data_IF_785466752728
#
_entry.id   IF_785466752728
#
_cell.length_a   1.000
_cell.length_b   1.000
_cell.length_c   1.000
_cell.angle_alpha   90.00
_cell.angle_beta   90.00
_cell.angle_gamma   90.00
#
_symmetry.space_group_name_H-M   'P 1'
#
loop_
_entity.id
_entity.type
_entity.pdbx_description
1 polymer ?
#
# COMPACT_ATOMS: atom_id res chain seq x y z
N UNK A 1 -4.97 13.30 3.17
CA UNK A 1 -4.24 13.62 4.32
C UNK A 1 -3.04 12.79 4.98
N UNK A 2 -2.13 13.25 5.49
CA UNK A 2 -1.17 12.54 6.43
C UNK A 2 -0.99 13.42 7.43
N UNK A 3 -0.97 12.71 8.79
CA UNK A 3 -0.36 13.42 10.17
C UNK A 3 -0.73 15.14 10.14
N UNK A 4 -1.93 15.42 9.78
CA UNK A 4 -3.08 16.12 9.79
C UNK A 4 -2.08 17.48 8.63
N UNK A 5 -1.31 16.90 7.62
CA UNK A 5 -0.69 17.51 6.64
C UNK A 5 -1.32 16.89 5.10
N UNK A 6 -2.06 17.98 4.60
CA UNK A 6 -2.63 18.33 3.19
C UNK A 6 -1.12 17.60 2.14
N UNK A 7 -1.41 16.18 1.60
CA UNK A 7 -0.23 15.53 1.14
C UNK A 7 -0.12 15.88 -0.96
N UNK A 8 0.63 16.23 -1.66
CA UNK A 8 0.55 16.34 -2.85
C UNK A 8 0.50 15.32 -3.99
N UNK A 9 0.00 13.69 -2.97
CA UNK A 9 0.01 12.44 -3.54
C UNK A 9 1.06 12.01 -4.18
N UNK A 10 2.51 12.35 -4.45
CA UNK A 10 3.30 11.68 -4.58
C UNK A 10 4.08 10.89 -3.07
N UNK A 11 4.61 9.64 -3.63
CA UNK A 11 4.21 8.45 -5.11
C UNK A 11 2.76 8.23 -5.40
N UNK A 12 2.12 8.12 -4.33
CA UNK A 12 1.01 7.07 -4.52
C UNK A 12 0.29 6.90 -5.13
N UNK A 13 -0.57 8.47 -5.75
CA UNK A 13 -0.82 8.77 -7.16
C UNK A 13 -0.31 8.58 -8.42
N UNK A 14 0.95 8.94 -8.73
CA UNK A 14 1.74 7.99 -9.58
C UNK A 14 1.51 6.89 -9.58
N UNK A 15 1.99 6.15 -8.78
CA UNK A 15 2.55 4.84 -8.56
C UNK A 15 1.02 3.85 -8.74
N UNK A 16 0.16 3.97 -8.52
CA UNK A 16 -1.54 3.41 -8.33
C UNK A 16 -1.73 4.09 -9.80
N UNK A 17 -1.42 4.82 -10.29
CA UNK A 17 -2.14 4.71 -12.16
C UNK A 17 -1.02 3.56 -12.64
N UNK A 18 -0.01 3.78 -12.46
CA UNK A 18 1.07 2.60 -13.23
C UNK A 18 0.21 1.08 -12.54
N UNK A 19 0.40 1.16 -11.09
CA UNK A 19 -1.01 -0.54 -11.07
C UNK A 19 -1.89 -0.60 -11.63
N UNK A 20 -2.81 0.40 -12.19
CA UNK A 20 -3.68 0.27 -13.35
C UNK A 20 -3.68 0.07 -14.67
N UNK A 21 -2.74 0.93 -15.08
CA UNK A 21 -1.83 0.78 -16.42
C UNK A 21 -1.55 -0.83 -16.89
N UNK A 22 -0.69 -1.04 -15.70
CA UNK A 22 0.12 -2.10 -16.19
C UNK A 22 -0.62 -3.36 -15.89
N UNK A 23 -1.60 -3.44 -15.02
CA UNK A 23 -2.50 -4.38 -14.77
C UNK A 23 -3.52 -4.56 -15.56
N UNK A 24 -3.62 -3.43 -16.87
CA UNK A 24 -5.03 -4.03 -17.40
C UNK A 24 -6.19 -3.72 -16.47
N UNK A 25 -6.14 -2.67 -15.46
CA UNK A 25 -7.11 -2.76 -14.44
C UNK A 25 -7.71 -4.57 -13.92
N UNK A 26 -6.69 -4.96 -13.85
CA UNK A 26 -6.78 -6.61 -13.06
C UNK A 26 -6.06 -6.34 -11.65
N UNK A 27 -5.58 -4.94 -11.08
CA UNK A 27 -5.44 -4.28 -9.23
C UNK A 27 -6.03 -3.23 -9.06
N UNK A 28 -7.29 -4.21 -8.03
CA UNK A 28 -8.13 -3.04 -7.53
C UNK A 28 -7.49 -2.28 -6.31
N UNK A 29 -7.84 -1.02 -6.85
CA UNK A 29 -7.62 -0.43 -5.56
C UNK A 29 -8.34 1.07 -4.68
N UNK A 30 -8.09 1.16 -3.52
CA UNK A 30 -8.70 2.11 -2.29
C UNK A 30 -7.25 2.77 -1.95
N UNK A 31 -8.16 4.39 -1.77
CA UNK A 31 -7.73 5.02 -0.81
C UNK A 31 -8.38 4.87 0.40
N UNK A 32 -6.99 4.80 1.75
CA UNK A 32 -7.13 5.25 2.91
C UNK A 32 -8.00 6.74 2.89
N UNK A 33 -9.64 6.95 3.95
CA UNK A 33 -10.25 8.11 3.62
C UNK A 33 -9.71 8.25 5.44
N UNK A 34 -8.93 9.22 5.53
CA UNK A 34 -7.87 9.95 6.60
C UNK A 34 -8.72 11.48 6.67
N UNK A 35 -9.56 11.97 7.87
CA UNK A 35 -9.50 13.26 8.10
C UNK A 35 -9.14 13.50 9.35
N UNK A 36 -7.66 13.89 9.05
CA UNK A 36 -6.42 13.76 10.25
C UNK A 36 -5.47 12.74 10.73
N UNK A 37 -6.27 11.10 10.63
CA UNK A 37 -5.48 10.52 10.50
C UNK A 37 -4.67 9.80 9.95
N UNK A 38 -3.94 8.09 10.10
CA UNK A 38 -3.31 7.85 9.07
C UNK A 38 -3.60 6.52 8.93
N UNK A 39 -3.21 5.89 8.08
CA UNK A 39 -3.57 4.49 7.06
C UNK A 39 -2.13 4.02 7.10
N UNK A 40 -1.40 3.53 8.36
CA UNK A 40 0.24 3.21 9.02
C UNK A 40 0.45 1.70 8.66
N UNK A 41 -0.74 0.95 8.48
CA UNK A 41 -0.43 0.23 8.66
C UNK A 41 0.64 -0.70 7.62
N UNK A 42 1.95 -1.22 7.51
CA UNK A 42 2.90 -1.51 6.28
C UNK A 42 2.40 -3.37 6.24
N UNK A 43 1.77 -4.36 5.25
CA UNK A 43 0.74 -5.46 5.62
C UNK A 43 0.56 -6.13 4.43
N UNK A 44 1.30 -7.03 3.60
CA UNK A 44 1.09 -7.89 2.82
C UNK A 44 0.99 -8.89 3.27
N UNK A 45 -0.45 -9.59 2.74
CA UNK A 45 -0.48 -10.80 2.61
C UNK A 45 -1.01 -11.18 1.45
N UNK A 46 -1.06 -12.76 1.17
CA UNK A 46 -1.42 -13.53 -0.19
C UNK A 46 -1.76 -14.88 -0.12
N UNK A 47 -2.35 -15.49 -0.58
CA UNK A 47 -3.01 -17.02 -0.55
C UNK A 47 -3.24 -17.14 -2.07
N UNK A 48 -2.55 -18.72 -2.28
CA UNK A 48 -2.70 -19.00 -3.60
C UNK A 48 -3.25 -20.71 -3.23
N UNK A 49 -3.75 -21.79 -4.73
CA UNK A 49 -3.96 -22.87 -4.53
C UNK A 49 -3.08 -24.01 -3.04
N UNK A 50 -1.72 -23.41 -3.05
CA UNK A 50 -1.05 -24.41 -1.82
C UNK A 50 -0.68 -23.53 -1.06
N UNK A 51 -0.72 -22.50 -0.81
CA UNK A 51 0.22 -21.40 -0.12
C UNK A 51 -0.62 -20.26 0.64
N UNK A 52 -1.00 -20.08 2.04
CA UNK A 52 -0.78 -18.63 2.79
C UNK A 52 0.24 -17.93 2.92
N UNK A 53 0.81 -17.12 2.84
CA UNK A 53 1.72 -16.02 3.52
C UNK A 53 1.37 -14.59 3.51
N UNK A 54 1.94 -13.97 5.34
CA UNK A 54 1.60 -13.02 5.57
C UNK A 54 3.19 -12.09 5.87
N UNK A 55 2.92 -11.09 5.32
CA UNK A 55 4.38 -10.40 5.39
C UNK A 55 3.40 -9.02 6.61
N UNK A 56 4.53 -8.85 7.81
CA UNK A 56 3.64 -7.60 8.32
C UNK A 56 5.10 -6.82 8.88
N UNK A 57 5.20 -5.36 9.14
CA UNK A 57 6.43 -4.91 9.88
C UNK A 57 6.76 -3.42 9.72
N UNK A 58 7.86 -2.89 10.11
CA UNK A 58 7.91 -1.94 9.43
C UNK A 58 7.80 -0.83 7.91
N UNK A 59 8.51 -1.71 6.58
CA UNK A 59 8.51 -1.82 5.78
C UNK A 59 7.59 -0.65 5.32
N UNK A 60 7.51 0.37 4.66
CA UNK A 60 7.01 0.53 3.37
C UNK A 60 7.19 0.29 2.08
N UNK A 61 6.02 -0.51 1.30
CA UNK A 61 6.58 -0.88 0.36
C UNK A 61 7.16 0.42 -1.16
N UNK A 62 8.58 0.18 -0.89
CA UNK A 62 8.74 1.07 -1.64
C UNK A 62 10.31 0.82 -1.64
N UNK A 63 10.99 1.44 -2.60
CA UNK A 63 12.29 0.80 -2.80
C UNK A 63 13.53 1.09 -1.95
N UNK A 64 13.73 2.05 -0.97
CA UNK A 64 13.71 2.61 0.19
C UNK A 64 13.85 2.01 1.09
N UNK A 65 13.32 1.29 1.53
CA UNK A 65 12.65 0.47 2.87
C UNK A 65 12.73 -1.13 2.31
N UNK A 66 12.43 -1.81 1.24
CA UNK A 66 12.67 -2.76 0.75
C UNK A 66 14.14 -3.05 0.17
N UNK A 67 15.18 -2.29 -0.25
CA UNK A 67 16.46 -2.39 -0.65
C UNK A 67 17.21 -2.07 0.30
N UNK A 68 16.76 -2.06 1.44
CA UNK A 68 18.00 -2.13 2.84
C UNK A 68 18.10 -0.68 2.91
N UNK A 69 18.13 0.68 2.67
CA UNK A 69 18.51 1.65 2.75
C UNK A 69 18.13 2.15 4.14
N UNK A 70 17.04 1.44 4.70
CA UNK A 70 16.17 1.76 6.14
C UNK A 70 16.34 0.65 6.68
N UNK A 71 16.75 0.90 7.84
CA UNK A 71 16.98 -0.15 9.12
C UNK A 71 15.28 -0.94 9.31
N UNK A 72 14.41 -1.54 8.51
CA UNK A 72 13.23 -2.17 9.01
C UNK A 72 13.36 -3.36 9.68
N UNK A 73 12.17 -3.78 10.16
CA UNK A 73 11.93 -5.03 11.40
C UNK A 73 10.69 -5.69 10.00
N UNK A 74 10.68 -6.93 9.82
CA UNK A 74 9.59 -7.26 9.34
C UNK A 74 9.63 -8.94 9.58
N UNK A 75 8.41 -9.09 9.62
CA UNK A 75 8.09 -10.92 9.71
C UNK A 75 7.40 -11.34 8.42
N UNK A 76 7.73 -12.53 8.09
CA UNK A 76 7.15 -13.05 7.14
C UNK A 76 6.71 -14.98 7.46
N UNK A 77 5.70 -15.34 7.25
CA UNK A 77 5.12 -16.58 8.09
C UNK A 77 4.58 -16.74 6.88
N UNK A 78 4.78 -17.82 6.43
CA UNK A 78 3.71 -18.54 5.24
C UNK A 78 3.83 -20.36 6.07
N UNK A 79 2.34 -20.83 5.57
CA UNK A 79 2.09 -22.69 5.64
C UNK A 79 1.43 -23.13 4.32
N UNK A 80 1.14 -24.13 4.40
CA UNK A 80 0.18 -25.17 3.63
C UNK A 80 -1.24 -24.49 3.53
N UNK A 81 -1.42 -24.24 4.86
CA UNK A 81 -2.42 -23.82 5.36
C UNK A 81 -3.17 -22.64 6.28
N UNK A 82 -4.31 -22.11 6.23
CA UNK A 82 -4.89 -20.39 6.84
C UNK A 82 -4.09 -21.40 8.57
N UNK A 83 -3.17 -19.97 8.87
CA UNK A 83 -2.94 -20.01 10.50
C UNK A 83 -3.49 -18.30 11.06
N UNK A 84 -3.80 -18.85 12.14
CA UNK A 84 -4.23 -17.96 13.22
C UNK A 84 -3.93 -16.28 12.47
N UNK A 85 -2.30 -16.13 12.71
CA UNK A 85 -2.35 -14.53 12.03
C UNK A 85 -2.69 -13.95 10.92
N UNK A 86 -2.70 -14.97 9.66
CA UNK A 86 -3.29 -14.53 8.74
C UNK A 86 -4.41 -14.83 8.00
N UNK A 87 -5.22 -15.26 8.99
CA UNK A 87 -6.65 -15.08 9.69
C UNK A 87 -7.30 -13.65 10.08
N UNK A 88 -6.38 -13.32 10.66
CA UNK A 88 -6.85 -12.11 11.49
C UNK A 88 -6.07 -10.59 10.50
N UNK A 89 -5.40 -11.23 10.08
CA UNK A 89 -4.81 -10.21 8.91
C UNK A 89 -5.64 -10.02 7.59
N UNK A 90 -6.84 -11.07 6.89
CA UNK A 90 -7.40 -11.19 6.18
C UNK A 90 -8.83 -10.79 6.87
N UNK A 91 -8.99 -11.10 7.82
CA UNK A 91 -10.38 -9.75 8.19
C UNK A 91 -10.33 -8.30 8.91
N UNK A 92 -9.06 -8.27 8.62
CA UNK A 92 -8.20 -6.68 9.06
C UNK A 92 -8.64 -6.54 7.96
N UNK A 93 -8.10 -6.77 6.80
CA UNK A 93 -7.84 -6.24 5.39
C UNK A 93 -10.03 -6.15 4.78
N UNK A 94 -9.94 -7.32 5.12
CA UNK A 94 -11.85 -7.42 4.30
C UNK A 94 -13.06 -5.98 5.69
N UNK A 95 -12.45 -6.25 6.04
CA UNK A 95 -13.20 -4.44 7.59
C UNK A 95 -12.61 -3.39 6.52
N UNK A 96 -11.48 -3.20 6.58
CA UNK A 96 -11.21 -1.78 6.07
C UNK A 96 -11.46 -2.06 4.54
N UNK A 97 -11.55 -2.41 3.68
CA UNK A 97 -11.71 -2.86 2.36
C UNK A 97 -13.51 -2.62 1.81
N UNK A 98 -14.02 -3.43 2.68
CA UNK A 98 -15.74 -3.41 2.79
C UNK A 98 -16.14 -1.97 3.53
N UNK A 99 -15.65 -1.39 4.35
CA UNK A 99 -16.36 -1.04 4.82
C UNK A 99 -17.00 -1.07 6.35
N UNK A 100 -16.52 -1.87 6.45
CA UNK A 100 -17.31 -3.15 7.39
C UNK A 100 -17.27 -2.05 9.29
N UNK A 101 -18.26 -1.82 9.07
CA UNK A 101 -18.67 -0.73 10.91
C UNK A 101 -17.97 0.25 10.94
N UNK A 102 -17.19 0.98 9.94
CA UNK A 102 -17.22 2.23 9.48
C UNK A 102 -16.38 2.56 8.18
N UNK A 103 -16.61 4.24 7.67
CA UNK A 103 -15.87 4.70 6.28
C UNK A 103 -14.30 4.22 7.09
N UNK A 104 -13.61 3.42 5.91
CA UNK A 104 -11.73 3.32 6.04
C UNK A 104 -11.53 4.05 4.79
N UNK A 105 -11.94 3.24 3.42
CA UNK A 105 -11.41 3.28 2.40
C UNK A 105 -12.29 3.91 0.98
N UNK A 106 -11.91 4.73 0.26
CA UNK A 106 -12.68 5.18 -0.90
C UNK A 106 -12.28 4.56 -1.84
N UNK A 107 -12.96 4.64 -3.40
CA UNK A 107 -12.88 4.46 -4.56
C UNK A 107 -11.96 5.06 -5.02
N UNK A 108 -10.41 4.55 -5.88
CA UNK A 108 -9.29 4.79 -6.80
C UNK A 108 -9.81 6.19 -7.43
N UNK A 109 -11.25 6.18 -8.06
CA UNK A 109 -11.31 7.41 -8.99
C UNK A 109 -11.07 8.49 -8.05
N UNK A 110 -11.76 8.61 -6.98
CA UNK A 110 -11.69 9.65 -5.44
C UNK A 110 -10.24 10.58 -6.12
N UNK A 111 -9.13 10.09 -6.27
CA UNK A 111 -7.89 10.54 -6.44
C UNK A 111 -6.97 10.16 -7.56
N UNK A 112 -7.55 9.56 -8.23
CA UNK A 112 -7.10 9.46 -9.35
C UNK A 112 -6.28 10.48 -10.12
N UNK A 113 -5.08 10.60 -10.56
CA UNK A 113 -3.90 11.64 -10.91
C UNK A 113 -3.12 11.49 -12.22
N UNK A 114 -4.04 12.36 -13.66
CA UNK A 114 -3.23 12.11 -14.76
C UNK A 114 -2.21 12.72 -14.54
N UNK A 115 -1.60 13.77 -13.90
CA UNK A 115 -0.51 14.31 -14.10
C UNK A 115 1.06 14.12 -14.11
N UNK A 116 1.20 14.51 -15.43
CA UNK A 116 2.59 13.56 -16.12
C UNK A 116 3.53 14.25 -15.54
N UNK A 117 3.99 15.22 -15.27
CA UNK A 117 4.86 15.86 -14.30
C UNK A 117 5.31 15.34 -12.87
N UNK A 118 4.03 14.77 -11.98
CA UNK A 118 4.39 14.27 -10.65
C UNK A 118 4.94 12.57 -10.98
N UNK A 119 4.38 12.33 -12.16
CA UNK A 119 5.14 10.48 -12.75
C UNK A 119 6.67 10.83 -12.90
N UNK A 120 6.77 12.03 -13.68
CA UNK A 120 8.51 12.59 -13.97
C UNK A 120 8.94 12.58 -12.46
N UNK A 121 8.70 13.85 -11.51
CA UNK A 121 9.12 13.85 -10.80
C UNK A 121 9.96 12.44 -9.25
N UNK A 122 8.68 11.95 -9.15
CA UNK A 122 8.80 10.49 -8.63
C UNK A 122 9.75 9.60 -9.41
N UNK A 123 9.46 9.56 -10.53
CA UNK A 123 10.53 8.58 -11.10
C UNK A 123 11.80 9.01 -10.99
N UNK A 124 12.52 10.59 -11.05
CA UNK A 124 13.88 11.06 -11.01
C UNK A 124 14.06 11.10 -9.60
N UNK A 125 13.00 10.91 -8.47
CA UNK A 125 13.70 10.59 -6.79
C UNK A 125 14.16 9.00 -6.82
N UNK A 126 13.57 8.27 -7.41
CA UNK A 126 13.85 6.77 -7.21
C UNK A 126 14.99 6.51 -7.75
N UNK A 127 15.10 7.24 -8.87
CA UNK A 127 16.32 7.09 -10.03
C UNK A 127 17.81 7.52 -9.27
N UNK A 128 17.65 8.56 -8.58
CA UNK A 128 19.07 9.35 -7.50
C UNK A 128 18.85 9.16 -6.62
N UNK A 129 18.15 8.28 -6.01
CA UNK A 129 17.94 7.82 -4.58
C UNK A 129 17.59 8.81 -3.61
N UNK A 130 16.83 10.13 -4.16
CA UNK A 130 17.07 11.39 -3.00
C UNK A 130 15.48 10.79 -2.49
N UNK A 131 14.77 10.14 -2.59
CA UNK A 131 13.53 9.64 -2.13
C UNK A 131 13.58 9.78 -0.77
N UNK A 132 12.29 10.09 -0.41
CA UNK A 132 12.19 10.05 1.04
C UNK A 132 10.82 8.69 1.77
N UNK A 133 10.44 8.24 0.89
CA UNK A 133 9.70 6.97 0.73
C UNK A 133 10.61 5.68 -0.29
#
# INVERSE_FOLDING_TARGET
DAFGHEKNGIPNRPVAKELQEKSNGGIAIRWCDTHGEQCHAKFFAGKSESEVFLMVGSANFTRRNIDGFNLETDIIASSDKPFTAWKDGEKYFERLWSNTNGTFTIDYAAYADDTIWKSLVYRFMEITGLSTF
#
